data_IF_340888542682
#
_entry.id   IF_340888542682
#
_cell.length_a   1.000
_cell.length_b   1.000
_cell.length_c   1.000
_cell.angle_alpha   90.00
_cell.angle_beta   90.00
_cell.angle_gamma   90.00
#
_symmetry.space_group_name_H-M   'P 1'
#
loop_
_entity.id
_entity.type
_entity.pdbx_description
1 polymer ?
#
# COMPACT_ATOMS: atom_id res chain seq x y z
N UNK A 1 18.41 16.29 5.29
CA UNK A 1 17.65 15.79 6.56
C UNK A 1 17.89 15.28 7.39
N UNK A 2 18.91 15.32 8.18
CA UNK A 2 19.15 15.25 9.29
C UNK A 2 18.05 15.44 10.72
N UNK A 3 16.66 14.52 10.69
CA UNK A 3 15.86 14.48 11.93
C UNK A 3 16.68 14.69 12.95
N UNK A 4 16.41 16.07 13.59
CA UNK A 4 17.53 16.29 15.07
C UNK A 4 16.69 15.12 16.04
N UNK A 5 17.24 14.38 16.40
CA UNK A 5 16.91 12.85 17.12
C UNK A 5 16.53 13.36 18.21
N UNK A 6 15.96 14.80 18.48
CA UNK A 6 14.97 14.98 19.91
C UNK A 6 13.85 14.39 19.31
N UNK A 7 13.72 13.22 19.80
CA UNK A 7 12.35 12.41 19.82
C UNK A 7 11.90 13.37 21.51
N UNK A 8 11.04 14.08 20.55
CA UNK A 8 10.14 14.77 21.95
C UNK A 8 8.87 14.02 21.79
N UNK A 9 9.04 12.72 22.75
CA UNK A 9 7.81 12.03 23.20
C UNK A 9 7.02 13.01 23.92
N UNK A 10 6.44 13.23 23.33
CA UNK A 10 5.13 14.82 24.17
C UNK A 10 4.46 13.75 24.20
N UNK A 11 4.78 13.10 25.96
CA UNK A 11 4.25 12.68 26.92
C UNK A 11 3.23 13.46 27.63
N UNK A 12 1.71 13.35 27.49
CA UNK A 12 0.82 13.80 28.30
C UNK A 12 0.23 13.68 29.52
N UNK A 13 1.45 13.02 30.43
CA UNK A 13 1.76 12.45 31.52
C UNK A 13 1.44 10.94 31.90
N UNK A 14 1.10 10.29 32.28
CA UNK A 14 0.95 8.88 33.01
C UNK A 14 -0.55 8.77 32.92
N UNK A 15 -0.90 7.59 33.12
CA UNK A 15 -2.45 7.46 33.25
C UNK A 15 -2.43 5.50 34.01
N UNK A 16 -2.54 5.83 35.16
CA UNK A 16 -3.10 4.40 35.86
C UNK A 16 -4.14 3.97 36.08
N UNK A 17 -4.66 2.69 35.73
CA UNK A 17 -6.12 2.09 35.61
C UNK A 17 -6.17 0.69 36.12
N UNK A 18 -6.38 0.54 36.69
CA UNK A 18 -6.65 -1.22 37.13
C UNK A 18 -8.25 -1.94 36.40
N UNK A 19 -7.41 -2.52 35.55
CA UNK A 19 -8.75 -3.21 34.70
C UNK A 19 -9.10 -4.59 35.07
N UNK A 20 -10.40 -4.56 35.49
CA UNK A 20 -10.77 -6.24 35.49
C UNK A 20 -11.30 -6.82 34.56
N UNK A 21 -10.44 -8.26 34.19
CA UNK A 21 -11.20 -9.41 33.34
C UNK A 21 -12.64 -8.51 32.80
N UNK A 22 -12.45 -8.29 31.01
CA UNK A 22 -14.51 -8.36 30.63
C UNK A 22 -14.18 -6.92 30.38
N UNK A 23 -13.68 -5.77 31.35
CA UNK A 23 -13.70 -4.39 31.18
C UNK A 23 -12.72 -3.82 30.45
N UNK A 24 -13.28 -2.36 29.27
CA UNK A 24 -12.85 -2.31 28.44
C UNK A 24 -13.02 -0.61 28.76
N UNK A 25 -11.56 -0.14 28.98
CA UNK A 25 -11.24 1.52 28.95
C UNK A 25 -10.85 2.00 27.87
N UNK A 26 -11.42 3.21 27.39
CA UNK A 26 -10.81 4.08 26.23
C UNK A 26 -10.03 5.50 26.69
N UNK A 27 -8.81 6.25 26.45
CA UNK A 27 -8.49 7.19 26.63
C UNK A 27 -8.59 7.96 25.12
N UNK A 28 -9.07 9.18 25.20
CA UNK A 28 -9.42 9.69 23.78
C UNK A 28 -8.41 10.96 23.92
N UNK A 29 -7.58 11.54 23.21
CA UNK A 29 -7.26 12.80 22.83
C UNK A 29 -7.69 13.09 21.94
N UNK A 30 -8.27 14.60 22.07
CA UNK A 30 -9.00 15.53 20.96
C UNK A 30 -8.48 17.25 21.06
N UNK A 31 -8.08 17.71 19.97
CA UNK A 31 -7.69 19.06 19.60
C UNK A 31 -9.03 19.80 19.47
N UNK A 32 -10.10 19.14 20.00
CA UNK A 32 -11.88 19.99 19.57
C UNK A 32 -12.63 18.84 21.10
N UNK A 33 -13.71 20.18 21.60
CA UNK A 33 -15.02 19.87 22.43
C UNK A 33 -15.55 18.61 21.36
N UNK A 34 -14.98 17.37 21.99
CA UNK A 34 -15.96 15.96 21.44
C UNK A 34 -17.53 16.31 22.07
N UNK A 35 -18.46 16.43 20.83
CA UNK A 35 -19.97 16.80 21.72
C UNK A 35 -20.58 15.68 21.88
N UNK A 36 -20.24 14.34 20.96
CA UNK A 36 -20.56 12.49 21.28
C UNK A 36 -18.93 12.08 20.77
N UNK A 37 -19.07 11.00 20.95
CA UNK A 37 -17.45 10.14 20.49
C UNK A 37 -18.14 8.17 20.66
N UNK A 38 -18.37 7.78 19.22
CA UNK A 38 -18.88 6.50 19.50
C UNK A 38 -17.52 5.91 18.83
N UNK A 39 -17.15 4.63 19.79
CA UNK A 39 -16.10 4.10 19.93
C UNK A 39 -16.60 2.92 18.54
N UNK A 40 -16.18 2.72 17.32
CA UNK A 40 -16.32 1.67 16.78
C UNK A 40 -15.96 0.56 16.92
N UNK A 41 -17.03 -0.34 17.08
CA UNK A 41 -16.85 -1.84 17.45
C UNK A 41 -16.37 -2.90 16.75
N UNK A 42 -14.90 -2.94 16.90
CA UNK A 42 -14.31 -3.51 15.71
C UNK A 42 -13.76 -5.21 15.97
N UNK A 43 -15.01 -5.28 17.08
CA UNK A 43 -15.07 -7.20 17.11
C UNK A 43 -15.72 -7.68 16.09
N UNK A 44 -16.47 -6.61 15.16
CA UNK A 44 -17.43 -7.28 13.96
C UNK A 44 -16.43 -8.11 13.32
N UNK A 45 -15.26 -7.33 12.88
CA UNK A 45 -13.89 -8.35 11.85
C UNK A 45 -13.73 -9.58 12.47
N UNK A 46 -13.85 -10.01 13.61
CA UNK A 46 -13.50 -11.68 13.97
C UNK A 46 -14.67 -12.27 13.66
N UNK A 47 -16.43 -11.81 13.11
CA UNK A 47 -16.96 -12.61 13.09
C UNK A 47 -16.66 -13.42 11.27
N UNK A 48 -16.14 -12.23 10.50
CA UNK A 48 -15.83 -12.12 8.70
C UNK A 48 -14.69 -13.70 9.26
N UNK A 49 -13.43 -13.15 9.83
CA UNK A 49 -12.08 -13.79 9.68
C UNK A 49 -12.01 -14.54 11.55
N UNK A 50 -12.10 -16.05 11.07
CA UNK A 50 -12.21 -16.86 12.37
C UNK A 50 -10.82 -17.97 12.42
N UNK A 51 -10.22 -16.72 13.23
CA UNK A 51 -8.47 -17.13 14.15
C UNK A 51 -8.76 -17.98 15.48
N UNK A 52 -8.14 -18.92 15.48
CA UNK A 52 -7.66 -19.41 16.76
C UNK A 52 -6.81 -18.65 17.84
N UNK A 53 -5.80 -18.30 17.13
CA UNK A 53 -4.89 -17.42 18.13
C UNK A 53 -5.18 -16.06 17.96
N UNK A 54 -4.68 -16.10 20.01
CA UNK A 54 -5.23 -14.84 20.54
C UNK A 54 -4.03 -13.70 19.53
N UNK A 55 -3.10 -14.34 19.24
CA UNK A 55 -2.11 -12.91 18.24
C UNK A 55 -2.78 -12.81 17.72
N UNK A 56 -3.66 -13.63 16.32
CA UNK A 56 -4.40 -13.84 14.91
C UNK A 56 -5.42 -12.74 15.53
N UNK A 57 -6.54 -12.81 16.75
CA UNK A 57 -7.23 -11.92 16.80
C UNK A 57 -6.91 -10.49 17.13
N UNK A 58 -5.62 -10.10 17.76
CA UNK A 58 -5.34 -8.99 18.14
C UNK A 58 -4.45 -8.20 16.56
N UNK A 59 -4.31 -9.02 15.89
CA UNK A 59 -3.66 -8.38 14.73
C UNK A 59 -4.98 -8.03 13.95
N UNK A 60 -5.71 -8.73 13.51
CA UNK A 60 -6.70 -8.68 12.62
C UNK A 60 -7.69 -7.42 13.59
N UNK A 61 -7.66 -7.18 14.92
CA UNK A 61 -8.68 -5.93 15.36
C UNK A 61 -7.75 -4.78 14.95
N UNK A 62 -6.01 -5.07 15.28
CA UNK A 62 -5.07 -3.68 15.07
C UNK A 62 -5.30 -3.49 13.35
N UNK A 63 -5.64 -4.34 12.52
CA UNK A 63 -5.82 -4.14 10.92
C UNK A 63 -6.16 -2.58 10.66
N UNK A 64 -7.20 -2.77 11.20
CA UNK A 64 -7.95 -0.97 11.56
C UNK A 64 -7.12 0.31 11.39
N UNK A 65 -6.43 0.37 12.60
CA UNK A 65 -5.76 1.37 13.01
C UNK A 65 -5.06 1.93 11.65
N UNK A 66 -4.35 1.06 11.18
CA UNK A 66 -3.85 1.72 9.55
C UNK A 66 -4.37 1.77 8.62
N UNK A 67 -5.53 1.80 8.28
CA UNK A 67 -6.69 1.98 6.92
C UNK A 67 -7.13 3.79 7.11
N UNK A 68 -6.51 3.91 5.92
CA UNK A 68 -7.01 5.41 5.74
C UNK A 68 -7.68 5.22 4.06
N UNK A 69 -8.39 6.42 3.93
CA UNK A 69 -9.23 6.89 3.02
C UNK A 69 -8.35 6.41 1.56
N UNK A 70 -6.99 7.04 1.45
CA UNK A 70 -6.13 6.76 0.52
C UNK A 70 -5.14 5.29 0.48
N UNK A 71 -5.65 4.42 1.48
CA UNK A 71 -4.43 3.44 1.72
C UNK A 71 -4.12 3.33 2.75
N UNK A 72 -2.83 2.55 2.89
CA UNK A 72 -2.74 1.93 4.53
C UNK A 72 -1.58 2.33 4.82
N UNK A 73 -1.59 3.17 6.57
CA UNK A 73 -0.30 3.92 6.98
C UNK A 73 0.82 2.89 7.06
N UNK A 74 1.86 3.45 6.29
CA UNK A 74 2.83 2.30 6.64
C UNK A 74 3.72 1.68 7.90
N UNK A 75 3.80 2.96 8.74
CA UNK A 75 3.95 3.32 10.26
C UNK A 75 3.35 4.15 11.07
N UNK A 76 3.16 4.11 12.34
CA UNK A 76 3.09 4.68 13.53
C UNK A 76 4.20 5.27 14.02
N UNK A 77 4.64 6.51 14.81
CA UNK A 77 3.90 7.86 14.13
C UNK A 77 4.67 8.38 12.80
N UNK A 78 5.11 7.68 12.48
CA UNK A 78 6.39 8.64 11.21
C UNK A 78 5.90 9.05 10.16
N UNK A 79 4.73 7.76 9.81
CA UNK A 79 4.78 7.41 8.35
C UNK A 79 3.25 7.98 7.85
N UNK A 80 3.18 7.92 6.78
CA UNK A 80 1.38 7.83 5.80
C UNK A 80 1.60 6.79 5.09
N UNK A 81 0.57 7.18 4.33
CA UNK A 81 0.18 5.78 3.70
C UNK A 81 0.88 5.96 2.28
N UNK A 82 2.02 4.94 2.12
CA UNK A 82 2.68 4.49 0.66
C UNK A 82 2.19 3.53 -0.12
N UNK A 83 2.08 4.02 -1.01
CA UNK A 83 2.18 3.47 -2.56
C UNK A 83 2.42 1.56 -2.49
N UNK A 84 3.47 1.30 -2.24
CA UNK A 84 4.77 0.31 -2.01
C UNK A 84 3.77 -0.83 -0.95
N UNK A 85 3.86 -0.08 0.16
CA UNK A 85 3.63 -0.59 1.55
C UNK A 85 2.01 -1.42 1.71
N UNK A 86 1.06 -0.07 0.66
CA UNK A 86 -0.36 -0.44 1.11
C UNK A 86 -0.66 -1.36 0.07
N UNK A 87 -0.02 -1.65 -0.74
CA UNK A 87 -0.41 -2.84 -1.74
C UNK A 87 0.38 -4.27 -1.74
N UNK A 88 1.64 -3.89 -0.76
CA UNK A 88 1.71 -5.16 -0.39
C UNK A 88 0.82 -5.94 0.61
N UNK A 89 0.42 -4.56 1.42
CA UNK A 89 -0.15 -5.02 2.91
C UNK A 89 -1.62 -5.27 2.20
N UNK A 90 -2.73 -4.94 1.55
CA UNK A 90 -3.86 -5.16 1.03
C UNK A 90 -4.54 -6.92 1.46
N UNK A 91 -3.95 -7.79 1.05
CA UNK A 91 -3.82 -9.32 0.86
C UNK A 91 -4.14 -9.32 2.65
N UNK A 92 -3.43 -8.96 3.34
CA UNK A 92 -3.66 -9.80 4.88
C UNK A 92 -4.28 -8.38 5.50
N UNK A 93 -4.19 -7.61 5.38
CA UNK A 93 -4.98 -6.90 6.00
C UNK A 93 -6.55 -6.00 5.38
N UNK A 94 -6.86 -6.33 4.24
CA UNK A 94 -8.22 -6.09 3.65
C UNK A 94 -8.68 -6.84 2.76
N UNK A 95 -7.88 -7.79 2.21
CA UNK A 95 -9.18 -8.88 1.37
C UNK A 95 -9.17 -10.13 2.19
N UNK A 96 -8.25 -11.16 2.90
CA UNK A 96 -8.60 -12.12 3.67
C UNK A 96 -9.32 -11.62 5.15
N UNK A 97 -9.65 -10.40 5.28
CA UNK A 97 -10.77 -10.18 6.31
C UNK A 97 -11.94 -9.86 6.38
N UNK A 98 -12.03 -10.02 4.31
CA UNK A 98 -13.26 -9.62 3.64
C UNK A 98 -13.80 -7.61 3.88
N UNK A 99 -12.53 -6.97 3.52
CA UNK A 99 -12.59 -5.66 3.32
C UNK A 99 -13.04 -4.73 2.02
N UNK A 100 -13.71 -5.73 1.49
CA UNK A 100 -14.23 -5.12 -0.42
C UNK A 100 -14.11 -3.57 -0.73
N UNK A 101 -14.93 -3.20 -0.05
CA UNK A 101 -15.18 -1.92 -0.30
C UNK A 101 -13.77 -1.19 0.10
N UNK A 102 -13.50 -1.46 1.41
CA UNK A 102 -11.86 -0.17 1.39
C UNK A 102 -11.04 -1.11 0.27
N UNK A 103 -10.69 -2.09 -0.16
CA UNK A 103 -9.78 -2.03 -1.31
C UNK A 103 -10.29 -1.70 -2.56
N UNK A 104 -11.39 -1.59 -3.03
CA UNK A 104 -12.01 -1.00 -4.22
C UNK A 104 -11.86 0.56 -4.55
N UNK A 105 -11.87 1.03 -2.67
CA UNK A 105 -11.55 2.52 -2.56
C UNK A 105 -10.59 2.86 -3.00
N UNK A 106 -9.28 1.81 -1.99
CA UNK A 106 -8.10 2.32 -2.36
C UNK A 106 -7.66 2.21 -3.83
N UNK A 107 -7.91 1.16 -4.44
CA UNK A 107 -7.60 0.93 -5.51
C UNK A 107 -7.90 2.14 -6.63
N UNK A 108 -9.20 2.37 -6.53
CA UNK A 108 -9.93 3.80 -7.28
C UNK A 108 -9.09 5.00 -7.20
N UNK A 109 -8.35 5.34 -6.35
CA UNK A 109 -7.98 6.42 -5.45
C UNK A 109 -6.57 6.28 -6.46
N UNK A 110 -6.39 5.13 -6.06
CA UNK A 110 -4.79 4.82 -6.87
C UNK A 110 -5.01 5.14 -8.49
N UNK A 111 -5.47 4.67 -9.13
CA UNK A 111 -6.05 4.34 -10.66
C UNK A 111 -5.69 6.23 -11.28
N UNK A 112 -6.39 6.89 -10.06
CA UNK A 112 -6.60 8.29 -10.67
C UNK A 112 -5.30 9.25 -10.63
N UNK A 113 -4.19 8.50 -9.62
CA UNK A 113 -3.13 8.89 -9.34
C UNK A 113 -1.73 8.42 -9.94
N UNK A 114 -1.71 8.00 -11.25
CA UNK A 114 -1.08 6.67 -11.90
C UNK A 114 -0.60 8.23 -13.25
N UNK A 115 0.56 8.20 -12.91
CA UNK A 115 1.26 9.28 -14.60
C UNK A 115 2.40 8.39 -14.84
N UNK A 116 3.00 8.58 -16.32
CA UNK A 116 3.17 7.82 -17.49
C UNK A 116 3.49 6.44 -16.30
N UNK A 117 2.86 5.81 -16.26
CA UNK A 117 2.43 4.09 -15.97
C UNK A 117 2.79 4.18 -14.46
N UNK A 118 3.39 5.19 -13.64
CA UNK A 118 3.77 5.21 -12.03
C UNK A 118 3.01 5.16 -11.36
N UNK A 119 2.52 4.64 -10.33
CA UNK A 119 1.93 4.79 -9.01
C UNK A 119 2.62 5.08 -8.37
N UNK A 120 2.40 6.41 -7.54
CA UNK A 120 3.01 7.22 -6.79
C UNK A 120 3.54 6.00 -5.51
N UNK A 121 4.99 6.26 -5.09
CA UNK A 121 4.99 5.71 -3.38
C UNK A 121 4.61 6.32 -2.30
N UNK A 122 4.53 7.95 -2.71
CA UNK A 122 4.24 8.85 -1.69
C UNK A 122 2.73 9.29 -2.20
N UNK A 123 1.66 9.09 -1.71
CA UNK A 123 0.76 9.99 -2.05
C UNK A 123 0.51 10.91 -1.81
N UNK A 124 0.69 12.34 -2.67
CA UNK A 124 1.24 13.87 -2.49
C UNK A 124 -0.78 14.19 -1.53
N UNK A 125 -1.23 14.81 -0.55
CA UNK A 125 -2.17 15.06 -0.26
C UNK A 125 -2.60 16.79 -0.57
N UNK A 126 -1.46 17.86 0.28
CA UNK A 126 -1.31 19.13 0.25
C UNK A 126 0.23 19.00 -0.57
N UNK A 127 1.12 18.56 -0.87
CA UNK A 127 2.05 18.29 -1.25
C UNK A 127 2.13 17.63 -2.81
N UNK A 128 2.97 17.50 -3.59
CA UNK A 128 2.95 16.78 -4.64
C UNK A 128 3.51 14.95 -4.45
N UNK A 129 2.94 14.33 -5.15
CA UNK A 129 2.90 12.54 -4.86
C UNK A 129 4.35 12.53 -5.90
N UNK A 130 4.90 11.41 -5.18
CA UNK A 130 6.33 10.86 -4.85
C UNK A 130 6.07 9.88 -6.00
N UNK A 131 6.81 9.88 -7.28
CA UNK A 131 6.89 8.48 -8.26
C UNK A 131 8.09 7.99 -8.49
N UNK A 132 9.11 8.03 -8.00
CA UNK A 132 10.19 7.79 -7.36
C UNK A 132 10.63 6.08 -7.50
N UNK A 133 9.78 5.36 -8.05
CA UNK A 133 9.19 4.11 -7.66
C UNK A 133 9.04 2.79 -8.75
N UNK A 134 9.94 2.06 -8.89
CA UNK A 134 9.96 0.81 -10.13
C UNK A 134 8.85 -0.35 -9.92
N UNK A 135 8.43 -0.37 -8.02
CA UNK A 135 7.84 -1.40 -7.48
C UNK A 135 6.63 -0.84 -7.22
N UNK A 136 6.01 0.19 -7.28
CA UNK A 136 4.73 0.65 -6.49
C UNK A 136 3.70 -0.11 -7.50
N UNK A 137 3.95 0.60 -8.29
CA UNK A 137 2.87 0.00 -9.83
C UNK A 137 2.76 -1.55 -10.68
N UNK A 138 3.93 -2.40 -10.38
CA UNK A 138 3.83 -3.24 -10.11
C UNK A 138 3.10 -4.63 -9.13
N UNK A 139 3.39 -3.38 -7.78
CA UNK A 139 2.65 -4.49 -6.53
C UNK A 139 1.10 -3.66 -6.91
N UNK A 140 0.39 -2.32 -7.75
CA UNK A 140 -0.20 -2.74 -7.50
C UNK A 140 -1.56 -3.72 -8.76
N UNK A 141 -0.30 -4.32 -9.40
CA UNK A 141 -1.05 -4.65 -10.31
C UNK A 141 -1.06 -6.46 -9.74
N UNK A 142 0.55 -6.64 -8.50
CA UNK A 142 0.02 -8.05 -7.84
C UNK A 142 -1.21 -8.15 -7.07
N UNK A 143 -1.73 -7.05 -6.65
CA UNK A 143 -2.65 -7.25 -4.98
C UNK A 143 -3.34 -7.10 -5.80
N UNK A 144 -4.06 -6.75 -7.55
CA UNK A 144 -5.11 -6.69 -8.23
C UNK A 144 -5.52 -7.98 -8.54
N UNK A 145 -3.99 -9.00 -8.87
CA UNK A 145 -4.32 -10.08 -9.46
C UNK A 145 -4.60 -11.15 -8.25
N UNK A 146 -3.83 -10.84 -6.73
CA UNK A 146 -4.59 -11.16 -5.52
C UNK A 146 -6.54 -10.95 -4.99
N UNK A 147 -6.66 -10.07 -5.72
CA UNK A 147 -8.18 -9.66 -5.69
C UNK A 147 -8.85 -10.58 -6.25
N UNK A 148 -8.54 -10.97 -7.50
CA UNK A 148 -9.16 -11.68 -8.77
C UNK A 148 -9.00 -13.18 -7.78
N UNK A 149 -7.71 -13.46 -7.34
CA UNK A 149 -7.51 -14.88 -7.01
C UNK A 149 -8.39 -15.42 -5.55
N UNK A 150 -8.80 -14.19 -4.71
CA UNK A 150 -10.17 -14.44 -3.57
C UNK A 150 -11.43 -14.12 -3.54
N UNK A 151 -11.83 -13.36 -4.76
CA UNK A 151 -12.58 -12.59 -4.84
C UNK A 151 -14.04 -12.94 -6.22
N UNK A 152 -12.52 -13.44 -7.26
CA UNK A 152 -12.82 -13.66 -8.38
C UNK A 152 -12.89 -12.60 -9.26
N UNK A 153 -13.14 -12.74 -10.74
CA UNK A 153 -13.37 -11.47 -11.80
C UNK A 153 -14.71 -10.81 -11.59
N UNK A 154 -15.05 -9.52 -11.36
CA UNK A 154 -16.29 -8.76 -11.05
C UNK A 154 -16.20 -7.52 -12.01
N UNK A 155 -17.33 -6.72 -12.05
CA UNK A 155 -16.80 -6.09 -12.80
C UNK A 155 -15.74 -4.89 -11.89
N UNK A 156 -15.93 -4.92 -10.98
CA UNK A 156 -14.56 -3.59 -10.37
C UNK A 156 -13.12 -4.01 -10.80
N UNK A 157 -13.18 -5.51 -11.13
CA UNK A 157 -11.71 -5.79 -12.38
C UNK A 157 -11.81 -5.07 -13.51
N UNK A 158 -13.29 -5.10 -14.09
CA UNK A 158 -12.97 -4.33 -15.79
C UNK A 158 -12.54 -2.83 -15.30
N UNK A 159 -13.14 -2.08 -14.52
CA UNK A 159 -13.17 -0.96 -14.33
C UNK A 159 -11.14 -0.59 -13.98
N UNK A 160 -10.60 -1.63 -13.41
CA UNK A 160 -9.46 -1.21 -13.24
C UNK A 160 -8.10 -1.53 -14.83
N UNK A 161 -9.23 -1.61 -15.75
CA UNK A 161 -8.56 -2.50 -16.87
C UNK A 161 -7.47 -1.40 -17.64
N UNK A 162 -7.98 -0.24 -18.05
CA UNK A 162 -7.34 0.81 -18.69
C UNK A 162 -6.11 1.26 -17.95
N UNK A 163 -5.98 1.58 -16.81
CA UNK A 163 -5.03 1.31 -15.79
C UNK A 163 -3.89 0.81 -15.37
N UNK A 164 -4.88 -0.83 -15.27
CA UNK A 164 -3.58 -1.72 -15.42
C UNK A 164 -2.80 -1.93 -17.05
N UNK A 165 -3.53 -1.22 -18.18
CA UNK A 165 -2.89 -1.64 -19.53
C UNK A 165 -1.50 -0.39 -19.34
N UNK A 166 -2.06 0.97 -18.88
CA UNK A 166 -1.62 1.90 -18.94
C UNK A 166 0.12 1.57 -18.36
N UNK A 167 0.23 1.16 -17.13
CA UNK A 167 1.12 0.58 -16.65
C UNK A 167 1.94 -0.32 -17.58
N UNK A 168 1.68 -1.32 -17.29
CA UNK A 168 2.44 -2.05 -18.95
C UNK A 168 2.73 -1.11 -20.03
N UNK A 169 2.24 -1.12 -20.69
CA UNK A 169 2.37 -0.05 -21.66
C UNK A 169 3.46 0.83 -21.86
N UNK A 170 3.52 1.67 -20.60
CA UNK A 170 4.82 2.50 -20.09
C UNK A 170 6.04 1.67 -19.57
N UNK A 171 5.83 0.75 -18.93
CA UNK A 171 7.07 0.05 -18.86
C UNK A 171 7.73 -0.69 -19.85
N UNK A 172 6.85 -1.32 -20.98
CA UNK A 172 7.21 -1.36 -21.97
C UNK A 172 8.22 -0.13 -22.79
N UNK A 173 7.21 0.85 -23.13
CA UNK A 173 7.75 1.73 -23.96
C UNK A 173 8.69 3.04 -22.99
N UNK A 174 8.81 2.46 -21.81
CA UNK A 174 9.88 3.59 -20.84
C UNK A 174 8.63 4.84 -20.00
N UNK A 175 9.16 4.43 -18.94
CA UNK A 175 8.66 5.46 -17.75
C UNK A 175 9.51 7.05 -17.30
N UNK A 176 9.16 7.44 -16.20
CA UNK A 176 10.03 8.48 -15.58
C UNK A 176 11.42 7.72 -15.31
N UNK A 177 12.26 8.40 -14.83
CA UNK A 177 13.42 8.22 -14.16
C UNK A 177 14.14 6.54 -14.75
N UNK A 178 14.24 6.70 -15.80
CA UNK A 178 14.62 5.60 -16.92
C UNK A 178 14.51 4.26 -16.65
N UNK A 179 13.07 3.87 -16.10
CA UNK A 179 12.25 2.50 -15.67
C UNK A 179 12.33 2.21 -16.96
N UNK A 180 12.32 0.99 -18.10
CA UNK A 180 11.84 0.37 -19.02
C UNK A 180 12.47 -1.13 -19.53
N UNK A 181 11.65 -1.45 -20.01
CA UNK A 181 11.68 -2.83 -20.75
C UNK A 181 13.15 -2.55 -21.62
N UNK A 182 14.11 -3.93 -21.56
CA UNK A 182 15.38 -3.92 -21.73
C UNK A 182 15.02 -5.04 -23.57
N UNK A 183 15.93 -4.95 -24.38
CA UNK A 183 15.60 -5.78 -25.79
C UNK A 183 15.68 -7.25 -25.15
N UNK A 184 15.86 -7.98 -23.52
CA UNK A 184 15.74 -9.06 -23.14
C UNK A 184 14.39 -9.17 -22.25
N UNK A 185 13.50 -8.32 -22.55
CA UNK A 185 12.06 -8.48 -22.14
C UNK A 185 12.32 -8.36 -20.71
N UNK A 186 13.47 -7.64 -19.80
CA UNK A 186 13.62 -7.84 -18.91
C UNK A 186 13.44 -6.25 -18.26
N UNK A 187 13.03 -5.58 -17.28
CA UNK A 187 12.96 -4.19 -16.72
C UNK A 187 14.13 -3.96 -15.90
N UNK A 188 14.37 -2.60 -16.64
CA UNK A 188 15.71 -1.79 -16.42
C UNK A 188 15.20 -0.73 -15.85
N UNK A 189 15.60 -0.41 -14.34
CA UNK A 189 15.38 0.37 -13.71
C UNK A 189 16.71 1.34 -12.87
N UNK A 190 17.50 2.50 -13.66
CA UNK A 190 18.30 3.44 -12.65
C UNK A 190 17.95 4.71 -13.06
N UNK A 191 18.88 5.64 -12.24
CA UNK A 191 18.68 6.74 -11.89
C UNK A 191 19.74 7.48 -11.15
N UNK A 192 20.28 8.17 -11.56
CA UNK A 192 22.02 8.58 -10.66
C UNK A 192 21.58 9.30 -9.59
N UNK A 193 20.53 10.17 -8.98
CA UNK A 193 19.86 10.49 -7.94
C UNK A 193 19.07 9.96 -7.01
N UNK A 194 18.56 9.02 -7.29
CA UNK A 194 17.23 8.11 -7.21
C UNK A 194 17.17 6.91 -6.33
N UNK A 195 16.87 6.28 -5.39
CA UNK A 195 16.81 4.83 -5.05
C UNK A 195 15.08 4.38 -5.74
N UNK A 196 14.74 3.84 -6.66
CA UNK A 196 13.58 3.38 -7.03
C UNK A 196 12.78 2.00 -6.88
N UNK A 197 13.78 1.17 -5.75
CA UNK A 197 13.25 0.03 -5.13
C UNK A 197 13.29 0.64 -4.00
N UNK A 198 12.35 -1.12 -2.84
CA UNK A 198 11.90 -0.31 -1.89
C UNK A 198 13.24 -0.26 -0.81
N UNK A 199 14.66 -0.62 -1.21
CA UNK A 199 15.78 -0.47 -0.56
C UNK A 199 16.51 1.12 -0.92
N UNK A 200 15.42 1.98 -0.68
CA UNK A 200 15.41 3.33 -0.70
C UNK A 200 16.34 4.58 0.14
N UNK A 201 16.44 3.60 1.20
CA UNK A 201 17.53 4.77 1.98
C UNK A 201 18.38 5.58 1.54
N UNK A 202 18.44 7.53 1.75
CA UNK A 202 18.88 7.96 1.05
C UNK A 202 19.88 8.66 2.66
N UNK A 203 21.19 9.23 2.04
CA UNK A 203 22.02 9.81 3.22
C UNK A 203 22.48 11.23 2.66
N UNK A 204 21.93 12.29 3.20
CA UNK A 204 23.20 13.54 2.48
C UNK A 204 22.61 13.91 1.25
N UNK A 205 21.56 13.49 0.82
CA UNK A 205 20.76 13.10 -0.58
C UNK A 205 20.99 12.25 -1.80
N UNK A 206 22.35 11.73 -1.33
CA UNK A 206 22.36 10.58 -2.07
C UNK A 206 22.26 8.89 -1.32
N UNK A 207 21.47 8.00 -2.36
CA UNK A 207 21.35 6.89 -2.48
C UNK A 207 22.46 6.34 -1.77
N UNK A 208 22.09 5.35 -0.47
CA UNK A 208 23.07 4.05 -0.02
C UNK A 208 22.95 3.19 -0.47
N UNK A 209 21.40 2.25 -0.78
CA UNK A 209 21.17 1.30 -1.11
C UNK A 209 20.90 1.27 -2.74
N UNK A 210 21.31 1.69 -3.42
CA UNK A 210 21.02 1.69 -4.77
C UNK A 210 21.09 0.30 -5.34
N UNK A 211 19.53 0.23 -5.59
CA UNK A 211 19.83 -1.08 -6.93
C UNK A 211 19.41 -1.14 -8.24
N UNK A 212 20.23 -0.72 -8.47
CA UNK A 212 20.35 0.07 -10.53
C UNK A 212 20.56 -1.71 -11.47
N UNK A 213 19.80 -1.15 -12.67
CA UNK A 213 19.63 -2.29 -13.38
C UNK A 213 18.79 -3.58 -13.74
N UNK A 214 18.71 -4.44 -13.21
CA UNK A 214 17.36 -5.21 -13.32
C UNK A 214 17.06 -6.50 -12.06
N UNK A 215 16.79 -5.44 -10.87
CA UNK A 215 16.38 -6.20 -9.56
C UNK A 215 15.61 -7.51 -10.23
N UNK A 216 15.56 -8.54 -9.44
CA UNK A 216 15.06 -9.68 -9.02
C UNK A 216 13.82 -9.79 -8.85
N UNK A 217 13.30 -8.68 -7.78
CA UNK A 217 11.93 -8.95 -7.53
C UNK A 217 11.22 -8.31 -8.27
N UNK A 218 12.07 -7.05 -8.96
CA UNK A 218 11.32 -6.26 -10.32
C UNK A 218 10.73 -6.84 -11.21
N UNK A 219 11.80 -8.04 -11.59
CA UNK A 219 11.67 -9.36 -13.11
C UNK A 219 10.91 -10.31 -12.27
N UNK A 220 10.32 -10.21 -11.45
CA UNK A 220 9.38 -11.33 -10.95
C UNK A 220 7.94 -10.77 -11.09
N UNK A 221 7.87 -9.96 -10.06
CA UNK A 221 6.70 -8.37 -10.30
C UNK A 221 6.39 -8.00 -11.48
N UNK A 222 7.23 -8.31 -12.50
CA UNK A 222 7.06 -7.74 -13.75
C UNK A 222 6.29 -9.02 -14.45
N UNK A 223 7.30 -10.05 -14.58
CA UNK A 223 6.39 -11.74 -14.96
C UNK A 223 5.01 -11.69 -14.49
N UNK A 224 4.85 -11.81 -13.02
CA UNK A 224 3.61 -11.82 -13.11
C UNK A 224 2.44 -11.30 -13.00
N UNK A 225 2.94 -9.71 -13.80
CA UNK A 225 2.51 -8.33 -14.13
C UNK A 225 1.81 -9.01 -15.79
N UNK A 226 2.53 -9.36 -16.88
CA UNK A 226 2.29 -9.80 -17.77
C UNK A 226 1.38 -10.71 -18.16
N UNK A 227 1.30 -12.21 -16.92
CA UNK A 227 0.98 -13.35 -17.35
C UNK A 227 -0.89 -12.61 -16.31
N UNK A 228 -0.88 -11.68 -15.14
CA UNK A 228 -1.87 -11.22 -14.57
C UNK A 228 -3.24 -10.59 -16.05
N UNK A 229 -2.44 -9.95 -16.67
CA UNK A 229 -2.48 -9.25 -17.82
C UNK A 229 -3.38 -9.75 -19.34
N UNK A 230 -1.93 -10.84 -19.28
CA UNK A 230 -2.88 -11.82 -20.54
C UNK A 230 -3.96 -12.56 -20.47
N UNK A 231 -4.57 -12.84 -18.41
CA UNK A 231 -5.18 -13.58 -18.54
C UNK A 231 -6.95 -12.30 -18.16
N UNK A 232 -6.12 -11.35 -17.56
CA UNK A 232 -7.62 -10.40 -17.78
C UNK A 232 -7.94 -10.01 -19.29
N UNK A 233 -7.66 -10.10 -20.12
CA UNK A 233 -8.04 -9.75 -21.88
C UNK A 233 -8.61 -10.87 -22.27
N UNK A 234 -8.69 -11.80 -21.42
CA UNK A 234 -8.94 -13.74 -21.91
C UNK A 234 -10.31 -13.36 -20.70
N UNK A 235 -10.40 -12.75 -19.78
CA UNK A 235 -11.69 -12.94 -18.96
C UNK A 235 -12.47 -11.85 -19.03
N UNK A 236 -12.65 -10.93 -20.18
CA UNK A 236 -13.53 -9.67 -20.67
C UNK A 236 -13.85 -10.02 -21.92
N UNK A 237 -13.73 -11.40 -22.80
CA UNK A 237 -14.57 -11.66 -23.94
C UNK A 237 -15.75 -12.64 -23.10
N UNK A 238 -15.83 -12.72 -22.05
CA UNK A 238 -17.39 -13.39 -21.55
C UNK A 238 -17.69 -12.61 -20.98
#
# INVERSE_FOLDING_TARGET
YEYSYTEIMFSPGYFEINLKKGKEVSIIFSDSILKSFKIENKSKILNKFKTKSLLGKILLLRSSDFITEYGIVAGYPWFTSWGRDTFISIPGLLLYPERIEEVRKIFKIASKYIKNGLVPNIFGFKNPSSYNSVDASLFFIWALSKYVEIIGNDGFVKSMKDSTLEIIDNYIKGTDFGIKMDSDGLIYAYSPSKSLTWMDAVFRGKPITQRGGKPVEIQSLWYNALKFVKNMDLLLIE
#
